data_IF_848961815364
#
_entry.id   IF_848961815364
#
_cell.length_a   1.000
_cell.length_b   1.000
_cell.length_c   1.000
_cell.angle_alpha   90.00
_cell.angle_beta   90.00
_cell.angle_gamma   90.00
#
_symmetry.space_group_name_H-M   'P 1'
#
loop_
_entity.id
_entity.type
_entity.pdbx_description
1 polymer ?
#
# COMPACT_ATOMS: atom_id res chain seq x y z
N UNK A 1 2.51 3.87 -18.66
CA UNK A 1 3.45 3.74 -16.48
C UNK A 1 2.09 4.53 -16.11
N UNK A 2 1.83 4.19 -14.49
CA UNK A 2 1.30 4.84 -14.00
C UNK A 2 2.01 5.44 -12.77
N UNK A 3 1.88 6.80 -12.22
CA UNK A 3 2.58 7.31 -11.42
C UNK A 3 1.81 7.84 -10.32
N UNK A 4 2.03 7.23 -8.71
CA UNK A 4 1.82 7.45 -7.58
C UNK A 4 2.71 8.27 -7.11
N UNK A 5 2.68 8.91 -5.86
CA UNK A 5 2.90 9.86 -4.61
C UNK A 5 3.09 8.76 -3.22
N UNK A 6 4.04 8.82 -2.62
CA UNK A 6 4.54 8.89 -1.51
C UNK A 6 4.61 9.94 -0.88
N UNK A 7 4.37 10.70 0.19
CA UNK A 7 4.29 11.67 1.31
C UNK A 7 5.83 11.32 1.94
N UNK A 8 6.68 12.88 2.71
CA UNK A 8 7.61 12.71 3.14
C UNK A 8 7.09 12.01 4.90
N UNK A 9 6.38 10.83 4.79
CA UNK A 9 5.47 10.57 6.65
C UNK A 9 6.85 10.51 7.55
N UNK A 10 8.38 10.04 7.63
CA UNK A 10 9.05 10.59 7.88
C UNK A 10 9.60 11.32 8.76
N UNK A 11 8.82 12.72 8.62
CA UNK A 11 8.95 13.74 8.79
C UNK A 11 7.61 14.95 9.88
N UNK A 12 6.97 13.61 9.74
CA UNK A 12 5.47 13.62 10.51
C UNK A 12 4.37 14.93 9.72
N UNK A 13 4.55 15.17 8.56
CA UNK A 13 4.12 16.50 8.04
C UNK A 13 2.72 15.70 7.79
N UNK A 14 2.74 14.27 7.56
CA UNK A 14 1.36 13.59 7.29
C UNK A 14 0.51 13.59 8.11
N UNK A 15 0.50 14.73 9.53
CA UNK A 15 -0.39 14.32 10.98
C UNK A 15 -1.28 16.13 10.69
N UNK A 16 -0.38 16.64 9.84
CA UNK A 16 -0.58 18.50 9.63
C UNK A 16 -2.12 18.20 8.59
N UNK A 17 -3.40 18.45 8.47
CA UNK A 17 -4.35 18.99 7.59
C UNK A 17 -3.91 20.09 6.61
N UNK A 18 -3.03 21.18 6.77
CA UNK A 18 -2.74 22.15 6.27
C UNK A 18 -1.57 21.82 5.22
N UNK A 19 -0.62 20.68 5.29
CA UNK A 19 0.41 20.49 4.72
C UNK A 19 -0.56 19.46 3.62
N UNK A 20 -0.82 17.76 4.42
CA UNK A 20 -1.84 17.20 3.13
C UNK A 20 -2.64 17.92 2.20
N UNK A 21 -3.78 18.55 2.45
CA UNK A 21 -4.57 18.49 1.51
C UNK A 21 -4.28 19.26 0.69
N UNK A 22 -3.40 20.53 1.00
CA UNK A 22 -3.26 21.22 -0.19
C UNK A 22 -2.00 19.94 -1.30
N UNK A 23 -1.14 18.97 -0.56
CA UNK A 23 -0.25 18.19 -1.53
C UNK A 23 -1.13 17.41 -2.49
N UNK A 24 -2.46 17.11 -1.60
CA UNK A 24 -3.22 15.90 -2.22
C UNK A 24 -4.09 17.05 -3.39
N UNK A 25 -4.56 17.88 -3.28
CA UNK A 25 -5.24 18.47 -4.06
C UNK A 25 -4.28 18.97 -5.42
N UNK A 26 -3.11 19.61 -5.02
CA UNK A 26 -2.03 19.94 -6.21
C UNK A 26 -1.76 18.14 -7.21
N UNK A 27 -1.49 17.18 -6.65
CA UNK A 27 -1.52 15.87 -6.93
C UNK A 27 -1.86 15.61 -7.95
N UNK A 28 -3.28 15.38 -7.78
CA UNK A 28 -4.27 15.85 -8.94
C UNK A 28 -4.56 16.08 -9.90
N UNK A 29 -4.14 17.35 -9.45
CA UNK A 29 -4.27 18.40 -10.41
C UNK A 29 -3.36 18.73 -11.34
N UNK A 30 -1.91 17.70 -11.15
CA UNK A 30 -0.70 17.29 -11.95
C UNK A 30 -0.93 16.20 -12.85
N UNK A 31 -2.18 15.55 -12.24
CA UNK A 31 -2.35 14.22 -12.96
C UNK A 31 -1.89 12.91 -11.96
N UNK A 32 -1.04 12.72 -11.59
CA UNK A 32 -0.80 11.41 -10.79
C UNK A 32 -1.65 11.10 -10.07
N UNK A 33 -1.63 9.34 -10.43
CA UNK A 33 -2.44 8.65 -10.05
C UNK A 33 -3.43 8.35 -8.81
N UNK A 34 -1.97 8.13 -7.43
CA UNK A 34 -2.23 7.37 -6.52
C UNK A 34 -1.67 7.99 -5.28
N UNK A 35 -1.83 8.37 -4.16
CA UNK A 35 -1.77 8.83 -3.05
C UNK A 35 -1.30 7.70 -2.12
N UNK A 36 -0.77 7.09 -2.02
CA UNK A 36 -0.29 6.02 -0.70
C UNK A 36 0.71 6.94 0.76
N UNK A 37 -0.48 6.08 1.61
CA UNK A 37 0.11 6.19 3.15
C UNK A 37 0.62 5.03 3.91
N UNK A 38 1.45 4.54 4.93
CA UNK A 38 1.93 3.87 5.46
C UNK A 38 1.76 3.89 6.85
N UNK A 39 1.81 2.78 7.71
CA UNK A 39 1.74 2.69 8.89
C UNK A 39 2.31 1.99 9.80
N UNK A 40 2.31 2.69 10.88
CA UNK A 40 3.32 2.13 12.57
C UNK A 40 1.98 2.42 13.00
N UNK A 41 1.33 1.55 13.80
CA UNK A 41 0.60 1.50 15.19
C UNK A 41 1.25 1.60 16.18
N UNK A 42 2.18 1.15 16.48
CA UNK A 42 2.90 1.97 17.63
C UNK A 42 4.25 2.23 17.35
N UNK A 43 5.41 2.93 17.61
CA UNK A 43 6.88 2.99 17.58
C UNK A 43 7.49 2.50 19.21
N UNK A 44 7.85 1.40 19.09
CA UNK A 44 8.38 1.16 20.51
C UNK A 44 9.93 1.67 20.56
N UNK A 45 9.70 2.32 21.97
CA UNK A 45 11.33 2.92 22.54
C UNK A 45 12.28 2.19 22.50
N UNK A 46 13.26 2.46 21.73
CA UNK A 46 14.72 1.77 22.00
C UNK A 46 14.35 -0.10 21.11
N UNK A 47 13.66 -0.03 20.67
CA UNK A 47 13.17 -1.66 20.05
C UNK A 47 14.51 -2.20 18.93
N UNK A 48 14.68 -3.60 19.23
CA UNK A 48 16.00 -4.34 19.00
C UNK A 48 16.36 -4.65 17.28
N UNK A 49 14.42 -4.83 16.85
CA UNK A 49 14.15 -5.22 15.13
C UNK A 49 15.00 -4.66 14.61
N UNK A 50 15.90 -5.35 13.84
CA UNK A 50 16.60 -4.72 12.54
C UNK A 50 15.36 -3.76 11.27
N UNK A 51 15.63 -2.81 11.10
CA UNK A 51 15.14 -2.67 9.96
C UNK A 51 15.67 -2.99 8.57
N UNK A 52 14.64 -4.18 7.87
CA UNK A 52 15.35 -4.69 7.01
C UNK A 52 15.59 -3.79 5.57
N UNK A 53 15.68 -2.45 5.28
CA UNK A 53 15.71 -2.14 3.87
C UNK A 53 16.31 -0.82 4.43
N UNK A 54 17.26 -0.73 5.30
CA UNK A 54 18.66 -0.22 5.57
C UNK A 54 19.46 -0.71 5.71
N UNK A 55 21.13 -0.48 5.57
CA UNK A 55 22.13 -1.22 5.37
C UNK A 55 23.03 -0.95 6.93
N UNK A 56 22.63 -0.01 7.78
CA UNK A 56 22.66 -0.07 9.23
C UNK A 56 21.84 -0.92 9.83
N UNK A 57 20.72 -1.18 9.36
CA UNK A 57 19.55 -1.87 9.91
C UNK A 57 19.02 -0.83 11.43
N UNK A 58 19.14 0.44 11.36
CA UNK A 58 18.07 1.01 11.69
C UNK A 58 16.81 1.97 10.67
N UNK A 59 15.45 2.21 11.85
CA UNK A 59 14.59 2.95 10.86
C UNK A 59 14.86 4.44 10.55
N UNK A 60 15.15 4.86 9.52
CA UNK A 60 14.99 6.46 9.47
C UNK A 60 13.67 7.21 9.63
N UNK A 61 13.22 6.55 10.97
CA UNK A 61 11.77 7.24 11.87
C UNK A 61 12.29 7.73 12.97
N UNK A 62 11.72 8.47 13.70
CA UNK A 62 11.90 9.44 15.23
C UNK A 62 10.95 8.30 15.86
N UNK A 63 11.28 7.62 16.98
CA UNK A 63 10.09 7.15 18.05
C UNK A 63 8.78 7.72 18.37
N UNK A 64 8.76 9.43 18.47
CA UNK A 64 7.97 10.31 18.43
C UNK A 64 7.70 10.81 17.07
N UNK A 65 7.83 10.23 16.10
CA UNK A 65 7.04 10.87 14.85
C UNK A 65 5.91 10.51 14.72
N UNK A 66 5.27 11.56 14.24
CA UNK A 66 3.32 11.43 14.16
C UNK A 66 3.14 10.63 12.81
N UNK A 67 2.59 9.73 13.16
CA UNK A 67 2.22 8.89 11.55
C UNK A 67 0.77 8.36 11.73
N UNK A 68 -0.68 9.41 11.29
CA UNK A 68 -1.94 9.30 11.47
C UNK A 68 -1.83 7.51 11.01
N UNK A 69 -3.17 6.64 11.22
CA UNK A 69 -3.36 5.76 11.40
C UNK A 69 -3.57 6.17 9.32
N UNK A 70 -2.82 5.21 8.52
CA UNK A 70 -3.51 5.66 7.20
C UNK A 70 -4.46 5.28 6.76
N UNK A 71 -5.43 5.23 7.00
CA UNK A 71 -7.10 4.54 6.56
C UNK A 71 -8.06 5.14 6.71
N UNK A 72 -7.63 6.22 7.80
CA UNK A 72 -8.24 7.50 8.45
C UNK A 72 -7.86 8.65 7.83
N UNK A 73 -6.24 8.91 7.31
CA UNK A 73 -5.94 9.42 6.57
C UNK A 73 -6.73 9.34 4.92
N UNK A 74 -6.49 8.45 4.55
CA UNK A 74 -6.93 8.08 3.51
C UNK A 74 -8.53 8.94 3.10
N UNK A 75 -9.09 8.04 4.49
CA UNK A 75 -10.95 8.31 4.17
C UNK A 75 -10.52 9.73 4.26
N UNK A 76 -10.00 11.02 5.36
CA UNK A 76 -9.76 12.57 4.90
C UNK A 76 -9.47 12.85 3.36
N UNK A 77 -8.75 12.21 2.89
CA UNK A 77 -8.04 12.30 1.30
C UNK A 77 -8.95 12.07 0.68
N UNK A 78 -9.95 11.26 0.48
CA UNK A 78 -10.91 10.86 -0.18
C UNK A 78 -12.17 12.14 -0.34
N UNK A 79 -12.21 12.65 0.64
CA UNK A 79 -13.15 13.57 0.46
C UNK A 79 -12.96 14.89 0.35
N UNK A 80 -11.25 15.27 -0.48
CA UNK A 80 -10.52 16.36 -1.10
C UNK A 80 -10.30 15.88 -2.51
N UNK A 81 -10.77 15.16 -2.67
CA UNK A 81 -10.02 14.36 -3.86
C UNK A 81 -11.34 13.46 -5.02
N UNK A 82 -11.18 13.88 -5.74
CA UNK A 82 -12.30 13.32 -6.96
C UNK A 82 -11.92 11.84 -8.20
N UNK A 83 -10.39 11.77 -8.28
CA UNK A 83 -9.94 11.19 -8.95
C UNK A 83 -8.40 10.06 -8.74
N UNK A 84 -7.84 10.85 -7.74
CA UNK A 84 -6.93 10.26 -6.64
C UNK A 84 -7.17 8.83 -6.17
N UNK A 85 -6.16 7.76 -6.88
CA UNK A 85 -6.88 6.54 -6.14
C UNK A 85 -5.70 6.61 -4.85
N UNK A 86 -6.34 5.79 -3.97
CA UNK A 86 -5.93 5.47 -2.45
C UNK A 86 -5.41 4.45 -2.16
N UNK A 87 -4.34 4.47 -2.22
CA UNK A 87 -3.03 3.39 -1.55
C UNK A 87 -2.51 3.48 -0.24
N UNK A 88 -2.31 2.21 0.45
CA UNK A 88 -1.07 2.00 1.44
C UNK A 88 -0.06 1.34 1.18
N UNK A 89 0.95 1.71 1.89
CA UNK A 89 2.42 0.98 1.18
C UNK A 89 3.35 1.18 2.33
N UNK A 90 2.86 -0.15 3.21
CA UNK A 90 1.89 -0.82 3.46
C UNK A 90 0.98 -0.40 4.83
N UNK A 91 -0.13 -1.45 4.86
CA UNK A 91 -1.02 -1.48 6.72
C UNK A 91 -0.33 -2.62 6.61
N UNK A 92 -0.18 -3.14 8.02
CA UNK A 92 0.52 -4.07 8.50
C UNK A 92 -0.57 -5.04 9.10
N UNK A 93 -1.08 -6.33 8.07
CA UNK A 93 -2.35 -7.09 8.27
C UNK A 93 -2.49 -7.52 9.65
N UNK A 94 -1.65 -7.86 10.11
CA UNK A 94 -1.33 -8.88 11.12
C UNK A 94 -2.05 -8.38 12.80
N UNK A 95 -1.78 -7.28 12.78
CA UNK A 95 -2.58 -6.07 13.76
C UNK A 95 -3.88 -5.82 13.51
N UNK A 96 -4.68 -6.41 12.62
CA UNK A 96 -5.86 -5.96 12.18
C UNK A 96 -7.01 -7.64 12.60
N UNK A 97 -7.96 -6.58 12.68
CA UNK A 97 -9.00 -8.28 12.83
C UNK A 97 -10.13 -7.93 11.36
N UNK A 98 -9.63 -8.98 10.49
CA UNK A 98 -10.18 -9.36 9.37
C UNK A 98 -11.38 -8.65 8.68
N UNK A 99 -12.83 -8.44 9.95
CA UNK A 99 -14.13 -7.93 9.48
C UNK A 99 -13.99 -6.50 9.85
N UNK A 100 -13.11 -6.38 10.62
CA UNK A 100 -12.78 -4.79 11.07
C UNK A 100 -12.17 -3.95 9.77
N UNK A 101 -10.86 -4.63 9.12
CA UNK A 101 -10.62 -4.19 8.17
C UNK A 101 -11.28 -4.12 6.99
N UNK A 102 -12.00 -5.03 6.95
CA UNK A 102 -12.62 -5.46 5.42
C UNK A 102 -13.79 -4.32 5.59
N UNK A 103 -14.53 -4.06 6.73
CA UNK A 103 -15.57 -3.11 7.14
C UNK A 103 -15.06 -1.55 6.45
N UNK A 104 -13.91 -1.10 7.36
CA UNK A 104 -12.86 0.46 6.91
C UNK A 104 -12.76 0.31 5.67
N UNK A 105 -12.25 -0.74 4.78
CA UNK A 105 -11.74 -0.38 3.37
C UNK A 105 -13.30 -0.59 2.51
N UNK A 106 -13.91 -1.24 3.10
CA UNK A 106 -15.23 -0.91 1.80
C UNK A 106 -15.85 -0.11 2.06
N UNK A 107 -15.94 0.89 3.12
CA UNK A 107 -16.14 1.84 3.83
C UNK A 107 -15.66 3.03 2.86
N UNK A 108 -14.30 3.55 2.64
CA UNK A 108 -13.53 4.08 1.92
C UNK A 108 -13.52 3.94 0.99
N UNK A 109 -13.78 2.81 -0.24
CA UNK A 109 -14.04 2.07 -1.48
C UNK A 109 -14.80 2.97 -2.12
N UNK A 110 -16.18 2.80 -1.29
CA UNK A 110 -17.71 2.83 -1.20
C UNK A 110 -17.70 4.79 -1.38
N UNK A 111 -16.98 5.07 -0.30
CA UNK A 111 -17.11 6.50 -0.13
C UNK A 111 -16.42 8.01 -1.13
N UNK A 112 -15.33 6.67 -1.74
CA UNK A 112 -14.01 6.97 -2.41
C UNK A 112 -15.22 6.58 -4.12
N UNK A 113 -15.78 5.78 -4.29
CA UNK A 113 -16.27 5.44 -5.52
C UNK A 113 -15.61 4.98 -6.27
N UNK A 114 -14.58 3.76 -5.61
CA UNK A 114 -14.01 2.53 -6.02
C UNK A 114 -12.33 2.80 -6.13
N UNK A 115 -12.14 3.69 -5.65
CA UNK A 115 -10.81 4.26 -5.45
C UNK A 115 -9.53 3.68 -4.95
N UNK A 116 -9.99 2.71 -4.06
CA UNK A 116 -9.22 2.23 -2.89
C UNK A 116 -8.24 1.35 -3.58
N UNK A 117 -7.34 0.46 -2.91
CA UNK A 117 -6.29 -0.16 -3.19
C UNK A 117 -5.50 -0.13 -2.13
N UNK A 118 -5.66 -1.93 -1.64
CA UNK A 118 -5.10 -1.84 -0.16
C UNK A 118 -3.35 -2.61 -0.62
N UNK A 119 -2.47 -1.94 0.36
CA UNK A 119 -1.34 -2.85 0.26
C UNK A 119 -0.72 -3.29 1.25
N UNK A 120 -0.71 -4.52 1.65
CA UNK A 120 -0.89 -5.39 2.63
C UNK A 120 0.53 -6.14 3.08
N UNK A 121 1.73 -5.84 4.30
CA UNK A 121 2.32 -6.77 4.18
C UNK A 121 2.48 -7.41 6.17
N UNK A 122 3.25 -8.18 6.31
CA UNK A 122 3.39 -8.76 7.34
C UNK A 122 4.07 -8.22 8.72
N UNK A 123 4.49 -6.38 8.37
CA UNK A 123 5.36 -6.19 9.30
C UNK A 123 6.72 -7.07 9.64
N UNK A 124 7.56 -6.19 10.18
CA UNK A 124 9.08 -6.51 10.07
C UNK A 124 9.36 -6.31 11.54
N UNK A 125 8.49 -5.44 12.72
CA UNK A 125 9.18 -4.70 14.10
C UNK A 125 9.00 -5.65 14.62
N UNK A 126 8.83 -6.83 15.84
CA UNK A 126 8.68 -8.12 16.04
C UNK A 126 7.86 -7.04 17.64
N UNK A 127 8.72 -6.29 18.44
CA UNK A 127 7.46 -5.51 19.59
C UNK A 127 7.07 -4.75 19.38
N UNK A 128 6.76 -3.80 17.81
CA UNK A 128 5.22 -3.45 17.81
C UNK A 128 4.16 -4.41 17.34
N UNK A 129 4.50 -5.58 16.91
CA UNK A 129 3.41 -6.72 16.70
C UNK A 129 3.25 -7.49 17.50
N UNK A 130 3.68 -7.43 18.99
CA UNK A 130 4.24 -7.77 20.29
C UNK A 130 2.97 -7.29 21.24
N UNK A 131 3.62 -6.14 21.09
CA UNK A 131 2.69 -4.82 21.38
C UNK A 131 1.03 -5.12 21.05
N UNK A 132 0.43 -5.21 20.19
CA UNK A 132 -0.79 -5.46 19.87
C UNK A 132 -1.45 -6.67 19.41
N UNK A 133 -0.44 -7.53 20.51
CA UNK A 133 -1.21 -8.96 21.17
C UNK A 133 -0.59 -10.09 19.45
N UNK A 134 -0.08 -10.16 18.63
CA UNK A 134 0.44 -10.90 17.61
C UNK A 134 1.87 -11.48 17.75
N UNK A 135 1.64 -12.65 17.67
CA UNK A 135 2.75 -13.71 17.86
C UNK A 135 3.93 -13.99 17.01
N UNK A 136 5.07 -13.16 16.33
CA UNK A 136 5.66 -12.51 15.15
C UNK A 136 5.80 -13.78 14.23
N UNK A 137 5.82 -14.84 14.67
CA UNK A 137 6.18 -16.40 13.96
C UNK A 137 5.20 -16.65 13.47
N UNK A 138 3.91 -16.01 14.23
CA UNK A 138 2.57 -16.52 12.93
C UNK A 138 2.30 -15.32 11.82
N UNK A 139 2.72 -14.22 12.00
CA UNK A 139 2.44 -13.08 11.30
C UNK A 139 2.23 -13.18 9.56
N UNK A 140 3.09 -14.48 9.14
CA UNK A 140 2.87 -14.43 7.75
C UNK A 140 1.43 -14.94 7.08
N UNK A 141 1.16 -16.62 8.09
CA UNK A 141 -0.20 -17.84 8.00
C UNK A 141 -0.92 -16.41 8.79
N UNK A 142 -1.49 -15.55 9.50
CA UNK A 142 -2.31 -14.67 10.20
C UNK A 142 -2.19 -13.48 9.09
N UNK A 143 -1.33 -13.40 7.82
CA UNK A 143 -2.24 -12.17 7.34
C UNK A 143 -2.65 -12.99 5.90
N UNK A 144 -2.20 -14.15 5.66
CA UNK A 144 -2.71 -15.15 4.19
C UNK A 144 -4.60 -15.79 5.12
N UNK A 145 -4.36 -16.02 6.03
CA UNK A 145 -6.12 -16.22 6.78
C UNK A 145 -6.81 -14.91 6.76
N UNK A 146 -6.29 -13.54 6.95
CA UNK A 146 -6.69 -12.36 7.10
C UNK A 146 -7.31 -11.91 6.06
N UNK A 147 -6.62 -12.45 4.72
CA UNK A 147 -7.24 -11.93 3.22
C UNK A 147 -8.35 -12.89 2.95
N UNK A 148 -8.28 -14.11 3.47
CA UNK A 148 -9.49 -15.17 2.87
C UNK A 148 -10.61 -14.86 3.39
N UNK A 149 -10.47 -14.25 5.05
CA UNK A 149 -11.63 -13.73 6.07
C UNK A 149 -12.28 -12.51 5.67
N UNK A 150 -11.52 -12.13 4.96
CA UNK A 150 -11.69 -10.58 4.47
C UNK A 150 -12.72 -10.52 3.06
N UNK A 151 -12.06 -11.55 2.78
CA UNK A 151 -12.92 -12.16 0.96
C UNK A 151 -14.05 -12.62 1.34
N UNK A 152 -14.25 -13.61 2.44
CA UNK A 152 -15.36 -13.81 2.70
C UNK A 152 -16.69 -13.07 2.97
N UNK A 153 -16.07 -11.98 3.76
CA UNK A 153 -16.69 -10.91 4.22
C UNK A 153 -17.22 -9.76 2.66
N UNK A 154 -16.71 -9.89 2.07
CA UNK A 154 -16.82 -9.33 0.74
C UNK A 154 -17.80 -10.47 -0.05
N UNK A 155 -17.69 -11.35 0.04
CA UNK A 155 -18.64 -12.26 -0.99
C UNK A 155 -19.91 -12.10 -1.37
N UNK A 156 -20.75 -10.60 -0.74
CA UNK A 156 -22.19 -10.43 -0.45
C UNK A 156 -23.16 -11.76 0.40
N UNK A 157 -24.12 -11.51 1.30
CA UNK A 157 -24.84 -11.94 2.24
C UNK A 157 -24.09 -12.62 3.29
N UNK A 158 -25.22 -13.57 3.85
CA UNK A 158 -24.41 -13.75 5.23
C UNK A 158 -23.14 -14.90 4.81
N UNK A 159 -21.86 -14.38 5.48
CA UNK A 159 -20.15 -14.84 5.38
C UNK A 159 -19.98 -15.80 6.75
N UNK A 160 -19.43 -17.12 6.67
CA UNK A 160 -18.65 -17.89 7.54
C UNK A 160 -17.66 -18.04 7.17
N UNK A 161 -16.50 -18.02 8.13
CA UNK A 161 -14.69 -18.17 8.03
C UNK A 161 -14.22 -19.13 9.08
N UNK A 162 -13.74 -20.02 9.08
CA UNK A 162 -13.44 -21.20 10.26
C UNK A 162 -11.97 -21.12 9.86
N UNK A 163 -11.08 -20.51 10.41
CA UNK A 163 -9.24 -20.59 10.49
C UNK A 163 -8.82 -21.04 11.93
N UNK A 164 -7.69 -20.78 11.70
CA UNK A 164 -6.56 -21.00 12.46
C UNK A 164 -6.57 -19.37 13.84
N UNK A 165 -6.70 -18.47 12.83
CA UNK A 165 -6.33 -17.47 13.45
C UNK A 165 -7.96 -16.69 14.02
N UNK A 166 -8.91 -16.69 12.66
CA UNK A 166 -10.28 -16.10 12.72
C UNK A 166 -11.37 -17.46 12.44
N UNK A 167 -11.88 -16.90 13.13
CA UNK A 167 -13.79 -17.69 13.70
C UNK A 167 -14.26 -16.27 13.43
N UNK A 168 -15.51 -16.94 12.69
CA UNK A 168 -17.07 -16.16 12.49
C UNK A 168 -18.19 -17.08 12.08
N UNK A 169 -19.36 -16.95 12.17
CA UNK A 169 -20.77 -17.72 11.66
C UNK A 169 -21.56 -16.73 11.39
N UNK A 170 -22.51 -16.73 10.31
CA UNK A 170 -23.09 -16.07 9.75
C UNK A 170 -23.33 -14.48 9.72
N UNK A 171 -22.10 -14.25 9.35
CA UNK A 171 -21.92 -12.10 9.61
C UNK A 171 -22.62 -11.63 8.21
N UNK A 172 -23.29 -10.32 8.82
CA UNK A 172 -22.99 -9.66 7.28
C UNK A 172 -22.27 -8.57 7.25
N UNK A 173 -21.46 -8.01 6.23
CA UNK A 173 -20.73 -6.99 6.07
C UNK A 173 -21.21 -5.52 5.67
N UNK A 174 -21.86 -4.62 5.83
CA UNK A 174 -22.53 -3.72 4.71
C UNK A 174 -21.19 -2.67 5.06
N UNK A 175 -21.16 -1.83 4.07
CA UNK A 175 -21.33 -1.75 2.57
C UNK A 175 -20.25 -2.41 2.34
N UNK A 176 -20.65 -3.25 1.33
CA UNK A 176 -20.02 -3.82 -0.11
C UNK A 176 -19.23 -2.84 -0.77
N UNK A 177 -17.78 -3.44 -1.11
CA UNK A 177 -17.13 -2.58 -1.84
C UNK A 177 -17.36 -2.31 -2.99
N UNK A 178 -17.19 -1.21 -3.99
CA UNK A 178 -17.29 -0.82 -5.46
C UNK A 178 -16.67 -1.93 -6.03
N UNK A 179 -15.34 -2.49 -6.18
CA UNK A 179 -15.09 -3.52 -6.80
C UNK A 179 -15.57 -4.77 -6.67
N UNK A 180 -15.94 -5.89 -7.51
CA UNK A 180 -16.46 -7.02 -7.58
C UNK A 180 -15.61 -7.73 -6.93
N UNK A 181 -15.41 -8.65 -5.88
CA UNK A 181 -14.83 -9.35 -5.31
C UNK A 181 -14.12 -9.40 -4.17
N UNK A 182 -14.40 -7.61 -3.88
CA UNK A 182 -13.44 -7.05 -3.14
C UNK A 182 -12.54 -6.02 -3.46
N UNK A 183 -12.11 -5.12 -2.57
CA UNK A 183 -10.90 -4.25 -2.42
C UNK A 183 -9.33 -4.74 -3.27
N UNK A 184 -9.11 -4.32 -4.49
CA UNK A 184 -7.53 -4.62 -4.68
C UNK A 184 -7.30 -4.99 -3.58
N UNK A 185 -6.12 -5.77 -3.52
CA UNK A 185 -5.06 -6.53 -2.32
C UNK A 185 -3.57 -6.40 -3.22
N UNK A 186 -2.88 -5.27 -3.12
CA UNK A 186 -1.25 -5.21 -3.73
C UNK A 186 -0.35 -6.02 -2.18
N UNK A 187 0.32 -6.86 -1.99
CA UNK A 187 1.06 -7.30 -1.09
C UNK A 187 2.62 -6.49 -1.36
N UNK A 188 3.13 -6.38 -0.57
CA UNK A 188 4.65 -5.79 -0.10
C UNK A 188 5.47 -6.70 0.48
N UNK A 189 6.79 -6.36 0.79
CA UNK A 189 7.80 -6.85 1.14
C UNK A 189 9.20 -7.65 -0.02
N UNK A 190 9.83 -8.06 0.13
CA UNK A 190 10.96 -8.32 -0.71
C UNK A 190 11.58 -9.65 -0.37
N UNK A 191 10.61 -10.94 0.26
CA UNK A 191 10.89 -12.62 0.05
C UNK A 191 10.71 -13.21 -0.61
N UNK A 192 10.90 -14.45 -0.96
CA UNK A 192 9.84 -15.13 -1.71
C UNK A 192 8.91 -14.97 -1.29
N UNK A 193 8.39 -15.53 -0.10
CA UNK A 193 7.04 -16.02 0.85
C UNK A 193 5.83 -14.67 0.44
N UNK A 194 6.88 -13.28 0.02
CA UNK A 194 5.97 -12.18 -0.26
C UNK A 194 5.46 -12.72 -1.64
N UNK A 195 6.41 -12.69 -2.32
CA UNK A 195 6.26 -12.51 -3.81
C UNK A 195 5.41 -13.98 -3.74
N UNK A 196 5.58 -15.46 -3.08
CA UNK A 196 4.28 -16.42 -3.47
C UNK A 196 2.89 -15.72 -2.69
N UNK A 197 2.99 -15.33 -1.89
CA UNK A 197 1.48 -15.07 -1.32
C UNK A 197 0.83 -13.89 -2.35
N UNK A 198 1.75 -12.84 -3.07
CA UNK A 198 1.21 -11.51 -3.50
C UNK A 198 0.74 -12.54 -5.35
N UNK A 199 1.06 -13.68 -6.08
CA UNK A 199 0.72 -14.51 -7.05
C UNK A 199 -0.49 -14.91 -6.23
N UNK A 200 -0.35 -15.83 -5.22
CA UNK A 200 -1.95 -16.75 -4.79
C UNK A 200 -2.89 -15.92 -4.24
N UNK A 201 -2.72 -15.00 -3.91
CA UNK A 201 -3.71 -13.96 -3.26
C UNK A 201 -3.66 -12.98 -3.58
N UNK A 202 -3.04 -12.06 -4.00
CA UNK A 202 -2.78 -11.07 -4.72
C UNK A 202 -3.88 -10.39 -5.96
N UNK A 203 -3.71 -8.88 -6.00
CA UNK A 203 -3.73 -8.14 -7.03
C UNK A 203 -2.57 -7.72 -7.76
N UNK A 204 -1.57 -7.42 -6.98
CA UNK A 204 -0.38 -6.75 -7.18
C UNK A 204 0.72 -6.86 -6.01
N UNK A 205 1.57 -6.90 -6.76
CA UNK A 205 3.28 -6.81 -5.47
C UNK A 205 3.66 -5.26 -5.54
N UNK A 206 4.24 -5.14 -4.72
CA UNK A 206 4.85 -3.97 -4.12
C UNK A 206 5.59 -4.35 -3.37
N UNK A 207 7.04 -4.46 -3.99
CA UNK A 207 8.20 -4.92 -2.99
C UNK A 207 8.89 -3.23 -2.97
N UNK A 208 9.93 -3.41 -1.94
CA UNK A 208 10.89 -2.47 -1.36
C UNK A 208 12.40 -2.61 -1.55
N UNK A 209 13.15 -1.74 -1.86
CA UNK A 209 14.71 -1.65 -1.76
C UNK A 209 15.02 -3.14 -2.77
N UNK A 210 14.56 -3.78 -3.60
CA UNK A 210 15.43 -4.58 -4.49
C UNK A 210 15.64 -3.90 -6.02
N UNK A 211 17.14 -4.55 -6.16
CA UNK A 211 17.75 -4.41 -7.68
C UNK A 211 16.98 -4.80 -9.11
N UNK A 212 17.37 -4.40 -10.06
CA UNK A 212 16.44 -4.77 -11.32
C UNK A 212 16.71 -5.84 -11.12
N UNK A 213 17.98 -7.33 -11.27
CA UNK A 213 17.64 -8.18 -11.03
C UNK A 213 16.64 -9.28 -10.22
N UNK A 214 17.16 -8.69 -8.97
CA UNK A 214 16.15 -8.90 -7.85
C UNK A 214 14.67 -9.26 -7.85
N UNK A 215 14.46 -8.06 -8.64
CA UNK A 215 13.00 -7.50 -8.63
C UNK A 215 12.61 -7.99 -10.27
N UNK A 216 12.90 -8.66 -10.50
CA UNK A 216 12.81 -9.83 -12.35
C UNK A 216 12.58 -11.12 -11.77
N UNK A 217 13.57 -11.12 -10.48
CA UNK A 217 13.66 -12.86 -10.05
C UNK A 217 11.90 -13.35 -9.35
N UNK A 218 12.18 -11.73 -8.77
CA UNK A 218 10.87 -12.14 -7.68
C UNK A 218 9.63 -12.17 -8.57
N UNK A 219 9.24 -11.08 -9.18
CA UNK A 219 8.36 -10.91 -10.65
C UNK A 219 7.81 -12.19 -10.71
N UNK A 220 8.72 -12.98 -11.32
CA UNK A 220 9.03 -14.20 -11.88
C UNK A 220 7.95 -14.98 -11.12
N UNK A 221 8.55 -15.45 -10.15
CA UNK A 221 8.20 -15.93 -8.84
C UNK A 221 6.52 -15.44 -9.01
N UNK A 222 6.37 -14.61 -8.76
CA UNK A 222 4.64 -14.26 -8.27
C UNK A 222 3.69 -14.59 -9.46
N UNK A 223 4.30 -14.14 -10.55
CA UNK A 223 3.23 -15.02 -12.18
C UNK A 223 3.19 -16.45 -12.02
N UNK A 224 4.50 -17.22 -11.71
CA UNK A 224 3.95 -18.30 -11.34
C UNK A 224 3.71 -19.25 -10.31
N UNK A 225 3.71 -18.17 -9.16
CA UNK A 225 2.13 -18.19 -8.03
C UNK A 225 0.99 -18.17 -8.27
N UNK A 226 0.98 -17.16 -9.42
CA UNK A 226 -0.68 -17.03 -9.43
C UNK A 226 -1.11 -17.85 -10.74
N UNK A 227 -0.26 -18.69 -11.61
CA UNK A 227 -0.45 -19.62 -12.60
C UNK A 227 -0.85 -21.23 -12.09
N UNK A 228 -0.07 -21.49 -10.79
CA UNK A 228 -0.50 -22.21 -9.79
C UNK A 228 -1.12 -22.35 -9.11
N UNK A 229 -1.99 -20.78 -8.70
CA UNK A 229 -3.14 -21.10 -8.11
C UNK A 229 -4.20 -20.95 -9.11
N UNK A 230 -4.48 -20.95 -9.91
CA UNK A 230 -4.93 -20.78 -11.24
C UNK A 230 -5.54 -19.07 -11.64
N UNK A 231 -4.97 -18.33 -11.02
CA UNK A 231 -5.43 -16.87 -11.39
C UNK A 231 -4.14 -16.23 -12.66
N UNK A 232 -4.67 -15.33 -13.25
CA UNK A 232 -4.24 -14.93 -14.70
C UNK A 232 -2.72 -14.07 -14.26
N UNK A 233 -1.87 -14.30 -14.27
CA UNK A 233 -0.04 -13.52 -14.19
C UNK A 233 -0.75 -12.36 -15.22
N UNK A 234 -1.41 -12.28 -15.87
CA UNK A 234 -1.26 -11.03 -16.96
C UNK A 234 -2.46 -9.72 -16.06
N UNK A 235 -2.91 -10.58 -15.01
CA UNK A 235 -4.13 -8.93 -14.59
C UNK A 235 -3.42 -8.94 -13.33
N UNK A 236 -1.97 -9.06 -12.78
CA UNK A 236 -1.73 -8.49 -11.76
C UNK A 236 -0.61 -7.09 -11.69
N UNK A 237 -0.64 -6.55 -10.41
CA UNK A 237 0.36 -5.31 -11.00
C UNK A 237 1.42 -5.21 -10.31
N UNK A 238 2.12 -4.89 -11.07
CA UNK A 238 3.32 -4.55 -10.34
C UNK A 238 4.18 -3.19 -9.93
N UNK A 239 4.15 -2.61 -8.99
CA UNK A 239 4.37 -1.64 -8.17
C UNK A 239 5.94 -1.22 -7.56
N UNK A 240 6.71 -0.50 -7.93
CA UNK A 240 8.14 -0.01 -7.21
C UNK A 240 7.70 1.27 -6.91
N UNK A 241 8.88 1.83 -5.58
CA UNK A 241 8.88 2.75 -5.33
C UNK A 241 10.24 3.77 -5.67
N UNK A 242 10.22 5.18 -5.94
CA UNK A 242 11.63 5.40 -6.35
C UNK A 242 11.41 6.77 -5.98
N UNK A 243 12.68 7.49 -5.93
CA UNK A 243 12.91 8.73 -5.38
C UNK A 243 11.85 9.82 -6.00
N UNK A 244 11.60 10.88 -6.06
CA UNK A 244 11.34 12.20 -7.21
C UNK A 244 12.66 12.15 -7.66
N UNK A 245 13.59 12.30 -7.14
CA UNK A 245 15.11 12.94 -8.19
C UNK A 245 15.58 11.84 -8.77
N UNK A 246 15.50 10.51 -8.70
CA UNK A 246 15.71 9.24 -9.76
C UNK A 246 14.60 8.69 -10.58
N UNK A 247 13.32 9.18 -10.97
CA UNK A 247 12.61 9.48 -11.49
C UNK A 247 12.87 10.44 -13.12
N UNK A 248 13.63 9.54 -14.20
CA UNK A 248 13.72 10.31 -15.14
C UNK A 248 13.16 8.98 -16.72
N UNK A 249 13.57 9.85 -17.42
CA UNK A 249 12.92 8.78 -18.73
C UNK A 249 13.12 7.49 -19.13
N UNK A 250 14.70 6.98 -18.65
CA UNK A 250 15.55 5.84 -18.33
C UNK A 250 15.22 5.25 -17.76
N UNK A 251 14.49 5.86 -16.57
CA UNK A 251 14.16 4.67 -15.29
C UNK A 251 12.99 4.32 -15.14
N UNK A 252 11.80 5.05 -16.51
CA UNK A 252 10.54 4.77 -16.50
C UNK A 252 10.50 3.89 -18.04
N UNK A 253 11.65 3.75 -18.77
CA UNK A 253 12.14 2.83 -19.85
C UNK A 253 12.83 1.15 -18.71
N UNK A 254 13.35 1.75 -17.78
CA UNK A 254 13.64 0.44 -17.38
C UNK A 254 12.27 -0.04 -16.67
N UNK A 255 11.83 0.37 -15.77
CA UNK A 255 10.80 -0.10 -15.41
C UNK A 255 9.67 -0.61 -15.90
N UNK A 256 9.62 0.10 -17.17
CA UNK A 256 8.54 -0.92 -18.45
C UNK A 256 9.37 -2.10 -18.46
N UNK A 257 10.64 -2.28 -19.11
CA UNK A 257 11.14 -3.31 -19.59
C UNK A 257 10.84 -4.65 -18.26
N UNK A 258 10.80 -4.12 -16.97
CA UNK A 258 10.86 -5.15 -16.07
C UNK A 258 9.54 -5.54 -15.64
N UNK A 259 8.66 -4.47 -16.67
CA UNK A 259 6.79 -5.53 -16.41
C UNK A 259 6.51 -4.50 -14.88
N UNK A 260 7.16 -3.30 -14.98
CA UNK A 260 6.17 -2.48 -13.55
C UNK A 260 4.93 -1.21 -14.46
N UNK A 261 3.99 -1.84 -13.54
CA UNK A 261 2.85 -0.69 -14.46
C UNK A 261 2.80 0.74 -13.24
N UNK A 262 3.19 1.04 -12.38
CA UNK A 262 3.16 1.92 -11.52
C UNK A 262 4.56 2.42 -10.73
N UNK A 263 5.28 3.72 -10.84
CA UNK A 263 6.15 4.07 -10.03
C UNK A 263 5.37 5.20 -8.68
N UNK A 264 5.31 4.96 -7.58
CA UNK A 264 5.38 5.28 -6.42
C UNK A 264 6.92 6.45 -6.17
N UNK A 265 6.64 7.78 -6.42
CA UNK A 265 7.21 8.35 -6.49
C UNK A 265 7.95 8.94 -5.22
N UNK A 266 8.65 9.02 -4.12
CA UNK A 266 8.88 9.10 -2.79
C UNK A 266 9.54 10.62 -2.68
N UNK A 267 8.94 11.54 -2.31
CA UNK A 267 9.78 12.92 -2.00
C UNK A 267 10.07 12.81 -0.94
N UNK A 268 11.32 13.78 -0.21
CA UNK A 268 11.71 14.03 0.84
C UNK A 268 11.80 15.60 1.33
N UNK A 269 11.15 16.14 0.32
CA UNK A 269 10.92 17.76 1.17
C UNK A 269 10.23 17.73 1.59
N UNK A 270 9.74 18.19 2.67
CA UNK A 270 9.05 19.38 3.38
C UNK A 270 7.96 20.41 3.31
N UNK A 271 9.19 21.33 3.07
CA UNK A 271 8.56 22.65 2.79
C UNK A 271 7.62 22.87 1.74
N UNK A 272 6.58 23.40 1.81
CA UNK A 272 5.29 23.37 0.63
C UNK A 272 5.98 23.46 -0.57
N UNK A 273 6.63 24.78 -0.44
CA UNK A 273 6.81 25.55 -1.80
C UNK A 273 7.62 24.31 -2.38
N UNK A 274 8.45 23.91 -1.96
CA UNK A 274 9.98 23.30 -2.55
C UNK A 274 8.96 21.71 -2.88
N UNK A 275 7.98 21.02 -2.12
CA UNK A 275 7.01 20.45 -2.97
C UNK A 275 6.27 20.89 -3.73
N UNK A 276 5.72 21.58 -4.15
CA UNK A 276 4.96 22.02 -4.98
C UNK A 276 5.65 22.47 -6.37
N UNK A 277 7.04 22.68 -6.02
CA UNK A 277 8.05 23.11 -6.95
C UNK A 277 8.72 21.39 -7.70
N UNK A 278 8.84 20.27 -7.04
CA UNK A 278 9.07 19.08 -6.81
C UNK A 278 8.18 18.57 -7.93
N UNK A 279 7.38 18.48 -7.71
CA UNK A 279 6.05 17.66 -7.77
C UNK A 279 5.47 18.36 -9.67
N UNK A 280 5.70 19.66 -9.75
CA UNK A 280 5.13 20.28 -10.93
C UNK A 280 6.12 19.75 -11.60
N UNK A 281 7.69 20.06 -11.77
CA UNK A 281 9.12 19.63 -12.11
C UNK A 281 8.88 18.36 -12.84
N UNK A 282 8.88 17.29 -12.18
CA UNK A 282 8.30 16.05 -11.87
C UNK A 282 7.07 15.52 -13.29
N UNK A 283 6.17 16.61 -12.91
CA UNK A 283 4.90 16.04 -13.83
C UNK A 283 5.29 16.63 -15.64
N UNK A 284 6.12 17.80 -15.51
CA UNK A 284 6.44 18.56 -16.55
C UNK A 284 7.02 17.08 -17.49
N UNK A 285 8.24 16.60 -16.16
CA UNK A 285 9.24 15.90 -17.03
C UNK A 285 8.98 14.41 -17.27
N UNK A 286 7.37 13.95 -16.79
CA UNK A 286 7.23 12.62 -17.20
C UNK A 286 5.89 13.25 -18.03
N UNK A 287 5.24 14.15 -18.64
CA UNK A 287 4.38 14.66 -19.36
C UNK A 287 2.66 14.33 -19.14
N UNK A 288 2.77 14.76 -17.55
CA UNK A 288 1.56 14.15 -17.09
C UNK A 288 0.25 15.27 -17.53
N UNK A 289 -0.72 14.99 -17.38
CA UNK A 289 -1.78 15.86 -17.71
C UNK A 289 -2.81 15.33 -16.73
N UNK A 290 -4.00 16.25 -16.10
CA UNK A 290 -5.10 16.48 -15.37
C UNK A 290 -6.04 15.12 -16.03
N UNK A 291 -6.50 14.49 -15.19
CA UNK A 291 -7.43 13.45 -15.63
C UNK A 291 -8.62 14.33 -16.15
N UNK A 292 -9.34 13.79 -17.11
CA UNK A 292 -10.74 14.55 -17.43
C UNK A 292 -11.71 14.06 -16.73
N UNK A 293 -12.15 14.95 -16.05
CA UNK A 293 -13.30 14.74 -15.39
C UNK A 293 -14.94 14.54 -16.21
N UNK A 294 -15.21 13.69 -16.41
CA UNK A 294 -16.10 12.94 -16.89
C UNK A 294 -17.23 13.36 -16.53
#
# INVERSE_FOLDING_TARGET
>A
MLFGLLPPYRSGVTADPQWVVPFVVQAEALGFESFYAVEHVVVPVGHAAAYPYSETGRMPLADDCPIPDPLDLLAFVAGRTSELRLGTGVVVGPHHHPLVLAKRLATIDRLSGGRMTVGLGVGWMREELEATGVEFSTRGRRLDELVLAMRAAWAGGPASFHGEFFDFTDVRSEPQPVHPGGVPVHFGGHSDAAARRAGRLGAGFHPLGLDDATLAAKWALVQQSAEEAGHDPGALELSVTMAVSAVDAAAVERAEALGVHRIVCSTAAVDPQQVSDDLSALADRLGLAPRATD
#
